data_IF_982712096884
#
_entry.id   IF_982712096884
#
_cell.length_a   1.000
_cell.length_b   1.000
_cell.length_c   1.000
_cell.angle_alpha   90.00
_cell.angle_beta   90.00
_cell.angle_gamma   90.00
#
_symmetry.space_group_name_H-M   'P 1'
#
loop_
_entity.id
_entity.type
_entity.pdbx_description
1 polymer ?
#
# COMPACT_ATOMS: atom_id res chain seq x y z
N UNK A 1 -23.16 -27.86 27.88
CA UNK A 1 -24.54 -28.75 27.76
C UNK A 1 -23.77 -29.65 29.00
N UNK A 2 -22.40 -29.26 30.19
CA UNK A 2 -21.67 -30.13 30.41
C UNK A 2 -21.33 -30.14 32.23
N UNK A 3 -22.10 -29.13 32.53
CA UNK A 3 -21.70 -28.35 34.02
C UNK A 3 -20.30 -28.24 34.34
N UNK A 4 -18.85 -28.13 33.30
CA UNK A 4 -17.87 -27.64 33.74
C UNK A 4 -17.55 -27.03 32.09
N UNK A 5 -15.99 -26.63 32.00
CA UNK A 5 -15.25 -26.10 30.50
C UNK A 5 -15.31 -27.64 29.58
N UNK A 6 -15.44 -26.76 28.52
CA UNK A 6 -15.21 -27.90 27.23
C UNK A 6 -14.02 -28.54 27.26
N UNK A 7 -12.88 -28.05 27.40
CA UNK A 7 -11.88 -28.84 27.49
C UNK A 7 -11.72 -29.56 29.12
N UNK A 8 -12.37 -29.66 29.72
CA UNK A 8 -12.84 -30.81 30.89
C UNK A 8 -13.55 -31.44 30.43
N UNK A 9 -14.25 -31.40 29.30
CA UNK A 9 -15.83 -32.52 29.53
C UNK A 9 -15.30 -33.72 28.74
N UNK A 10 -15.97 -34.80 29.01
CA UNK A 10 -15.34 -36.09 28.63
C UNK A 10 -16.70 -36.42 28.19
N UNK A 11 -17.19 -37.63 27.58
CA UNK A 11 -17.77 -38.61 27.50
C UNK A 11 -18.94 -38.83 28.75
N UNK A 12 -18.44 -39.54 29.64
CA UNK A 12 -18.46 -39.95 30.89
C UNK A 12 -19.37 -38.18 31.69
N UNK A 13 -18.15 -37.26 31.50
CA UNK A 13 -18.74 -35.85 32.06
C UNK A 13 -20.26 -35.42 31.14
N UNK A 14 -20.43 -35.66 30.21
CA UNK A 14 -21.64 -35.29 29.32
C UNK A 14 -22.55 -35.85 30.02
N UNK A 15 -22.57 -37.53 30.28
CA UNK A 15 -23.74 -38.00 30.56
C UNK A 15 -24.12 -37.97 31.67
N UNK A 16 -22.86 -37.96 32.84
CA UNK A 16 -23.35 -37.42 34.04
C UNK A 16 -24.02 -36.39 34.37
N UNK A 17 -23.73 -35.58 34.05
CA UNK A 17 -24.49 -33.94 33.66
C UNK A 17 -26.08 -33.95 32.79
N UNK A 18 -26.28 -34.55 32.00
CA UNK A 18 -27.59 -35.00 31.30
C UNK A 18 -28.34 -35.86 32.60
N UNK A 19 -27.78 -37.04 33.11
CA UNK A 19 -28.56 -37.80 34.19
C UNK A 19 -28.55 -37.53 35.69
N UNK A 20 -27.99 -36.35 35.84
CA UNK A 20 -28.07 -36.21 37.85
C UNK A 20 -27.36 -34.61 37.87
N UNK A 21 -26.51 -34.18 37.46
CA UNK A 21 -26.11 -32.95 37.54
C UNK A 21 -26.30 -31.91 36.59
N UNK A 22 -27.68 -32.01 36.31
CA UNK A 22 -28.46 -30.70 35.91
C UNK A 22 -29.77 -30.46 36.53
N UNK A 23 -30.17 -29.53 36.71
CA UNK A 23 -31.72 -29.05 37.33
C UNK A 23 -32.55 -29.51 36.66
N UNK A 24 -32.25 -29.58 35.28
CA UNK A 24 -33.22 -29.92 34.10
C UNK A 24 -33.83 -31.25 34.36
N UNK A 25 -32.89 -32.28 35.19
CA UNK A 25 -33.28 -33.70 35.17
C UNK A 25 -34.80 -34.32 36.49
N UNK A 26 -35.33 -34.42 36.01
CA UNK A 26 -36.65 -34.81 36.37
C UNK A 26 -35.73 -35.60 38.14
N UNK A 27 -34.85 -37.04 37.52
CA UNK A 27 -34.89 -37.86 38.80
C UNK A 27 -33.61 -38.20 38.22
N UNK A 28 -32.63 -38.76 39.23
CA UNK A 28 -31.55 -39.20 38.93
C UNK A 28 -31.06 -40.64 38.12
N UNK A 29 -30.31 -40.41 37.07
CA UNK A 29 -29.94 -41.20 36.18
C UNK A 29 -28.88 -41.84 36.41
N UNK A 30 -27.97 -42.82 36.98
CA UNK A 30 -26.43 -43.22 36.68
C UNK A 30 -26.56 -44.18 35.65
N UNK A 31 -25.40 -43.11 34.69
CA UNK A 31 -24.91 -43.97 33.58
C UNK A 31 -23.65 -44.55 33.32
N UNK A 32 -23.62 -45.70 33.11
CA UNK A 32 -22.41 -46.34 33.35
C UNK A 32 -21.88 -46.92 31.85
N UNK A 33 -20.32 -46.64 31.62
CA UNK A 33 -19.79 -46.79 30.68
C UNK A 33 -18.95 -48.21 30.82
N UNK A 34 -19.44 -49.34 30.28
CA UNK A 34 -18.32 -50.56 29.90
C UNK A 34 -17.45 -50.87 29.01
N UNK A 35 -16.12 -51.00 29.04
CA UNK A 35 -15.85 -51.89 27.50
C UNK A 35 -15.37 -53.16 27.74
N UNK A 36 -16.00 -53.94 29.07
CA UNK A 36 -16.05 -55.40 28.84
C UNK A 36 -16.66 -55.98 28.14
N UNK A 37 -16.58 -56.67 27.17
CA UNK A 37 -17.43 -57.24 26.14
C UNK A 37 -17.99 -58.63 26.14
N UNK A 38 -17.61 -59.07 27.61
CA UNK A 38 -18.07 -60.19 28.69
C UNK A 38 -19.36 -60.50 28.63
N UNK A 39 -19.99 -59.24 28.79
CA UNK A 39 -21.50 -59.04 29.13
C UNK A 39 -22.22 -57.99 28.37
N UNK A 40 -21.56 -57.77 27.16
CA UNK A 40 -22.31 -56.94 25.70
C UNK A 40 -23.78 -57.38 25.46
N UNK A 41 -24.63 -58.52 25.98
CA UNK A 41 -25.80 -58.43 25.70
C UNK A 41 -26.61 -57.66 26.58
N UNK A 42 -26.21 -56.99 27.76
CA UNK A 42 -26.61 -55.86 28.92
C UNK A 42 -26.33 -54.59 28.54
N UNK A 43 -25.79 -54.34 27.51
CA UNK A 43 -25.43 -53.07 27.37
C UNK A 43 -25.85 -52.53 25.81
N UNK A 44 -26.31 -50.94 26.07
CA UNK A 44 -26.44 -50.40 24.56
C UNK A 44 -25.77 -49.98 23.62
N UNK A 45 -25.64 -50.46 22.27
CA UNK A 45 -24.74 -50.59 21.60
C UNK A 45 -25.02 -50.39 19.98
N UNK A 46 -26.02 -49.44 19.80
CA UNK A 46 -26.41 -49.38 18.28
C UNK A 46 -25.79 -48.84 17.67
N UNK A 47 -25.69 -48.56 16.20
CA UNK A 47 -25.07 -47.99 15.27
C UNK A 47 -25.13 -46.86 15.34
N UNK A 48 -24.02 -45.88 15.71
CA UNK A 48 -24.13 -44.53 15.44
C UNK A 48 -23.52 -43.69 13.87
N UNK A 49 -23.90 -42.55 13.82
CA UNK A 49 -23.13 -41.88 12.24
C UNK A 49 -21.74 -41.38 12.28
N UNK A 50 -20.44 -41.15 11.68
CA UNK A 50 -19.97 -40.15 11.68
C UNK A 50 -19.93 -38.94 11.81
N UNK A 51 -19.88 -37.65 12.05
CA UNK A 51 -20.66 -36.44 11.94
C UNK A 51 -19.68 -35.69 9.87
N UNK A 52 -18.75 -36.96 9.81
CA UNK A 52 -18.41 -36.20 8.48
C UNK A 52 -19.07 -37.18 7.26
N UNK A 53 -19.87 -38.09 7.64
CA UNK A 53 -21.13 -38.79 6.87
C UNK A 53 -22.06 -38.21 6.69
N UNK A 54 -22.84 -38.20 5.50
CA UNK A 54 -24.24 -38.46 5.61
C UNK A 54 -25.20 -38.98 6.07
N UNK A 55 -26.19 -38.86 6.55
CA UNK A 55 -27.36 -39.91 7.14
C UNK A 55 -28.00 -39.99 6.38
N UNK A 56 -28.04 -41.83 5.53
CA UNK A 56 -29.16 -41.93 5.16
C UNK A 56 -30.46 -42.56 5.47
N UNK A 57 -31.34 -42.20 5.81
CA UNK A 57 -32.75 -41.80 7.10
C UNK A 57 -33.95 -42.71 5.63
N UNK A 58 -34.92 -43.37 6.35
CA UNK A 58 -35.55 -43.92 4.95
C UNK A 58 -36.90 -42.72 5.31
N UNK A 59 -36.78 -41.29 5.74
CA UNK A 59 -38.20 -40.32 5.84
C UNK A 59 -37.38 -39.00 4.92
N UNK A 60 -35.68 -39.33 5.35
CA UNK A 60 -34.93 -38.03 5.00
C UNK A 60 -33.34 -38.07 4.73
N UNK A 61 -32.82 -37.80 3.30
CA UNK A 61 -31.42 -37.83 3.26
C UNK A 61 -30.79 -36.72 3.85
N UNK A 62 -29.97 -36.77 4.93
CA UNK A 62 -29.27 -35.54 5.57
C UNK A 62 -27.71 -35.54 4.97
N UNK A 63 -26.77 -34.27 4.37
CA UNK A 63 -25.64 -34.53 4.01
C UNK A 63 -24.77 -34.29 5.64
N UNK A 64 -23.45 -34.72 5.26
CA UNK A 64 -22.56 -34.56 6.34
C UNK A 64 -22.75 -33.16 7.12
N UNK A 65 -21.89 -32.97 8.59
CA UNK A 65 -22.12 -31.63 8.80
C UNK A 65 -20.95 -31.01 8.04
N UNK A 66 -20.88 -29.45 8.50
CA UNK A 66 -19.68 -28.71 8.01
C UNK A 66 -18.79 -29.13 9.02
N UNK A 67 -17.72 -27.87 8.26
CA UNK A 67 -16.52 -27.92 9.01
C UNK A 67 -16.04 -27.26 10.41
N UNK A 68 -17.07 -26.17 10.48
CA UNK A 68 -17.50 -25.35 11.76
C UNK A 68 -17.79 -26.37 12.86
N UNK A 69 -18.38 -27.02 12.87
CA UNK A 69 -19.23 -28.30 13.29
C UNK A 69 -18.48 -29.77 14.23
N UNK A 70 -17.65 -30.14 12.74
CA UNK A 70 -16.77 -31.36 12.54
C UNK A 70 -15.48 -31.30 11.85
N UNK A 71 -14.76 -31.03 12.77
CA UNK A 71 -13.28 -31.21 12.37
C UNK A 71 -13.00 -32.31 11.31
N UNK A 72 -13.41 -33.39 11.24
CA UNK A 72 -13.23 -34.65 10.40
C UNK A 72 -14.00 -34.14 9.00
N UNK A 73 -14.77 -33.46 8.43
CA UNK A 73 -15.13 -33.00 7.74
C UNK A 73 -14.40 -31.31 6.97
N UNK A 74 -13.38 -31.16 7.39
CA UNK A 74 -12.59 -29.99 7.13
C UNK A 74 -11.46 -30.33 6.20
N UNK A 75 -11.43 -29.84 5.24
CA UNK A 75 -10.69 -29.86 4.05
C UNK A 75 -9.14 -29.27 4.55
N UNK A 76 -8.02 -30.32 4.12
CA UNK A 76 -6.99 -29.77 4.53
C UNK A 76 -6.36 -28.21 4.24
N UNK A 77 -5.78 -27.65 5.52
CA UNK A 77 -5.41 -26.36 4.89
C UNK A 77 -4.49 -25.77 3.57
N UNK A 78 -5.28 -24.92 2.90
CA UNK A 78 -4.68 -24.44 1.77
C UNK A 78 -3.14 -24.20 1.97
N UNK A 79 -1.72 -24.15 1.31
CA UNK A 79 -0.57 -24.10 1.33
C UNK A 79 -0.36 -22.24 1.10
N UNK A 80 0.22 -21.71 2.07
CA UNK A 80 0.96 -20.69 2.17
C UNK A 80 0.91 -19.58 1.01
N UNK A 81 0.30 -18.31 0.88
CA UNK A 81 0.70 -17.76 -0.73
C UNK A 81 1.88 -17.00 -0.40
N UNK A 82 2.88 -17.12 -1.52
CA UNK A 82 4.03 -15.66 -1.42
C UNK A 82 3.73 -14.75 -1.23
N UNK A 83 4.64 -13.89 -0.71
CA UNK A 83 4.09 -12.34 -0.72
C UNK A 83 4.63 -12.26 -2.49
N UNK A 84 3.75 -11.41 -2.91
CA UNK A 84 4.01 -10.68 -4.44
C UNK A 84 5.01 -9.43 -4.32
N UNK A 85 5.98 -9.75 -5.19
CA UNK A 85 7.45 -8.85 -5.17
C UNK A 85 7.28 -7.92 -6.38
N UNK A 86 7.52 -6.65 -6.29
CA UNK A 86 7.70 -6.25 -7.51
C UNK A 86 8.33 -6.85 -8.43
N UNK A 87 7.63 -7.15 -9.80
CA UNK A 87 8.50 -7.90 -10.77
C UNK A 87 7.86 -6.72 -11.66
N UNK A 88 8.95 -6.50 -12.92
CA UNK A 88 8.43 -6.07 -14.59
C UNK A 88 8.98 -7.08 -15.30
N UNK A 89 8.06 -7.80 -16.31
CA UNK A 89 8.71 -8.86 -16.83
C UNK A 89 9.04 -9.99 -16.04
N UNK A 90 8.89 -10.27 -15.15
CA UNK A 90 9.45 -11.31 -13.94
C UNK A 90 10.67 -11.25 -13.50
N UNK A 91 11.44 -10.04 -13.71
CA UNK A 91 12.61 -9.36 -13.32
C UNK A 91 12.07 -8.65 -11.74
N UNK A 92 12.83 -8.78 -11.25
CA UNK A 92 13.24 -8.00 -10.47
C UNK A 92 12.83 -6.28 -10.77
N UNK A 93 11.63 -5.49 -10.68
CA UNK A 93 11.52 -4.14 -10.96
C UNK A 93 12.42 -3.19 -10.83
N UNK A 94 13.41 -3.15 -10.01
CA UNK A 94 14.31 -1.66 -9.56
C UNK A 94 15.43 -2.74 -10.53
N UNK A 95 15.92 -3.47 -10.71
CA UNK A 95 17.15 -4.03 -11.52
C UNK A 95 16.42 -3.35 -12.80
N UNK A 96 15.29 -3.53 -13.55
CA UNK A 96 14.89 -3.24 -14.80
C UNK A 96 15.05 -1.49 -15.09
N UNK A 97 14.28 -0.96 -13.68
CA UNK A 97 14.80 0.39 -13.82
C UNK A 97 15.78 1.12 -14.10
N UNK A 98 16.64 0.33 -13.17
CA UNK A 98 18.04 0.62 -13.03
C UNK A 98 19.03 0.67 -14.30
N UNK A 99 18.61 -0.78 -15.35
CA UNK A 99 19.55 -1.35 -16.40
C UNK A 99 19.12 -0.17 -17.84
N UNK A 100 17.38 0.26 -17.65
CA UNK A 100 17.08 1.09 -18.64
C UNK A 100 18.04 2.80 -18.66
N UNK A 101 17.99 2.86 -16.96
CA UNK A 101 18.31 4.52 -16.86
C UNK A 101 20.26 4.36 -17.40
N UNK A 102 20.92 3.13 -16.63
CA UNK A 102 22.34 3.24 -17.34
C UNK A 102 22.10 3.09 -18.83
N UNK A 103 21.25 2.61 -19.30
CA UNK A 103 21.66 2.83 -21.01
C UNK A 103 21.39 3.76 -21.61
N UNK A 104 20.22 4.71 -21.06
CA UNK A 104 20.55 6.19 -21.20
C UNK A 104 21.50 7.12 -21.02
N UNK A 105 22.31 6.51 -19.95
CA UNK A 105 22.79 7.68 -19.60
C UNK A 105 24.24 7.01 -20.28
N UNK A 106 24.58 6.48 -20.17
CA UNK A 106 25.69 5.40 -21.21
C UNK A 106 25.64 6.14 -23.15
N UNK A 107 24.22 5.58 -23.27
CA UNK A 107 24.04 6.20 -24.58
C UNK A 107 24.58 7.80 -24.96
N UNK A 108 23.79 8.66 -24.09
CA UNK A 108 23.87 9.97 -23.96
C UNK A 108 25.86 10.58 -23.67
N UNK A 109 26.48 9.89 -22.93
CA UNK A 109 27.65 10.03 -22.59
C UNK A 109 28.46 9.60 -24.04
N UNK A 110 28.25 8.59 -24.57
CA UNK A 110 28.95 7.49 -25.88
C UNK A 110 28.33 8.96 -27.41
N UNK A 111 27.04 9.11 -27.59
CA UNK A 111 27.07 10.44 -28.27
C UNK A 111 27.37 11.69 -27.94
N UNK A 112 27.65 12.23 -26.94
CA UNK A 112 28.43 13.56 -26.53
C UNK A 112 29.83 13.04 -26.74
N UNK A 113 30.70 12.08 -26.04
CA UNK A 113 31.91 11.80 -26.81
C UNK A 113 32.38 11.49 -28.09
N UNK A 114 31.35 10.95 -28.81
CA UNK A 114 31.20 10.90 -30.55
C UNK A 114 31.12 12.15 -30.77
N UNK A 115 30.25 12.60 -30.70
CA UNK A 115 29.54 14.14 -31.26
C UNK A 115 30.96 15.25 -31.33
N UNK A 116 31.71 15.16 -29.84
CA UNK A 116 33.20 15.95 -29.27
C UNK A 116 34.39 15.36 -30.24
N UNK A 117 34.36 14.20 -30.65
CA UNK A 117 35.79 13.63 -30.96
C UNK A 117 35.56 13.95 -32.63
N UNK A 118 34.52 13.71 -33.22
CA UNK A 118 34.00 14.10 -34.87
C UNK A 118 34.11 15.70 -34.69
N UNK A 119 33.69 16.28 -33.74
CA UNK A 119 33.97 17.88 -33.97
C UNK A 119 35.13 18.24 -33.76
N UNK A 120 36.21 17.87 -32.51
CA UNK A 120 37.52 17.95 -32.69
C UNK A 120 38.42 17.51 -33.99
N UNK A 121 38.26 17.90 -35.23
CA UNK A 121 39.36 17.69 -35.64
C UNK A 121 40.62 17.59 -34.96
N UNK A 122 41.44 16.46 -35.29
CA UNK A 122 43.06 16.97 -34.95
C UNK A 122 43.70 18.09 -35.81
N UNK A 123 44.27 19.10 -34.58
CA UNK A 123 44.83 20.11 -34.89
C UNK A 123 46.10 19.77 -35.04
N UNK A 124 46.80 19.43 -36.47
CA UNK A 124 47.79 19.36 -37.06
C UNK A 124 48.13 20.65 -36.31
N UNK A 125 48.82 20.54 -35.77
CA UNK A 125 50.45 22.04 -35.14
C UNK A 125 51.22 21.35 -35.91
N UNK A 126 51.61 21.87 -37.23
CA UNK A 126 52.61 21.09 -38.04
C UNK A 126 53.27 23.05 -37.53
N UNK A 127 54.24 22.76 -36.63
CA UNK A 127 54.58 24.28 -36.52
C UNK A 127 56.00 23.68 -36.50
N UNK A 128 56.16 23.58 -38.02
CA UNK A 128 57.45 24.00 -38.82
C UNK A 128 58.34 25.17 -38.30
N UNK A 129 59.22 25.42 -37.32
CA UNK A 129 59.77 26.22 -37.35
C UNK A 129 61.21 26.15 -38.08
N UNK A 130 60.67 27.63 -38.68
CA UNK A 130 62.06 28.02 -40.13
C UNK A 130 62.49 29.27 -39.28
N UNK A 131 63.77 29.50 -39.02
CA UNK A 131 63.93 30.71 -38.58
C UNK A 131 63.75 31.62 -39.88
N UNK A 132 63.32 33.14 -39.34
CA UNK A 132 63.30 34.08 -39.85
C UNK A 132 62.61 35.21 -39.10
N UNK A 133 62.94 36.11 -38.48
CA UNK A 133 62.72 37.10 -38.21
C UNK A 133 62.00 38.47 -39.61
N UNK A 134 60.49 38.26 -39.82
CA UNK A 134 60.05 38.89 -39.94
C UNK A 134 58.29 39.16 -39.71
N UNK A 135 58.21 40.75 -39.46
CA UNK A 135 56.72 41.35 -39.32
C UNK A 135 55.36 40.64 -39.26
N UNK A 136 55.01 41.14 -38.47
CA UNK A 136 53.28 40.25 -38.22
C UNK A 136 52.29 40.04 -39.57
N UNK A 137 51.92 39.01 -39.81
CA UNK A 137 50.68 38.87 -40.63
C UNK A 137 49.39 38.54 -39.41
N UNK A 138 48.16 38.76 -39.80
CA UNK A 138 46.68 38.86 -39.23
C UNK A 138 46.71 37.24 -39.22
N UNK A 139 46.24 36.65 -37.79
CA UNK A 139 45.93 35.46 -37.41
C UNK A 139 44.36 35.29 -37.93
N UNK A 140 43.96 35.04 -38.80
CA UNK A 140 42.57 35.06 -39.44
C UNK A 140 42.28 33.33 -38.44
N UNK A 141 41.18 33.75 -37.73
CA UNK A 141 40.26 33.02 -37.12
C UNK A 141 40.12 31.42 -38.03
N UNK A 142 40.33 30.68 -38.28
CA UNK A 142 40.08 29.47 -38.75
C UNK A 142 38.21 29.14 -38.43
N UNK A 143 38.10 29.30 -39.98
CA UNK A 143 36.33 29.04 -40.29
C UNK A 143 36.46 27.39 -40.19
N UNK A 144 34.99 26.96 -38.64
CA UNK A 144 35.01 25.94 -38.32
C UNK A 144 33.10 26.33 -37.64
N UNK A 145 32.45 25.73 -38.01
CA UNK A 145 30.95 25.94 -37.72
C UNK A 145 30.30 26.99 -37.79
N UNK A 146 30.13 27.93 -38.66
CA UNK A 146 29.42 29.02 -39.10
C UNK A 146 28.08 28.96 -38.49
N UNK A 147 27.14 28.16 -38.77
CA UNK A 147 26.24 28.28 -38.55
C UNK A 147 25.65 28.13 -36.63
N UNK A 148 26.02 27.58 -36.44
CA UNK A 148 26.62 27.04 -34.69
C UNK A 148 26.65 28.50 -33.88
N UNK A 149 27.84 28.92 -34.29
CA UNK A 149 28.31 30.04 -33.83
C UNK A 149 27.49 31.45 -33.90
N UNK A 150 27.10 31.27 -35.29
CA UNK A 150 25.90 32.24 -36.00
C UNK A 150 24.83 32.33 -35.13
N UNK A 151 24.47 30.75 -35.01
CA UNK A 151 22.97 30.49 -34.08
C UNK A 151 22.75 30.81 -32.30
N UNK A 152 24.47 31.21 -31.96
CA UNK A 152 24.74 31.67 -30.69
C UNK A 152 24.67 32.87 -30.82
N UNK A 153 25.52 33.38 -31.41
CA UNK A 153 26.03 34.96 -31.29
C UNK A 153 24.48 35.18 -32.20
N UNK A 154 23.80 34.72 -32.36
CA UNK A 154 22.38 36.24 -33.38
C UNK A 154 21.39 35.28 -31.92
N UNK A 155 21.47 34.72 -30.71
CA UNK A 155 20.44 34.01 -29.79
C UNK A 155 21.18 35.27 -28.92
N UNK A 156 22.38 35.70 -28.75
CA UNK A 156 22.90 36.48 -27.21
C UNK A 156 22.84 37.63 -27.69
N UNK A 157 22.71 38.10 -29.03
CA UNK A 157 22.34 39.77 -29.45
C UNK A 157 20.91 39.49 -29.57
N UNK A 158 19.94 39.05 -29.90
CA UNK A 158 18.77 39.11 -29.87
C UNK A 158 18.10 38.99 -28.50
N UNK A 159 18.64 38.00 -27.22
CA UNK A 159 18.09 37.79 -26.14
C UNK A 159 18.64 39.46 -25.28
N UNK A 160 20.08 39.99 -25.61
CA UNK A 160 20.66 41.32 -25.42
C UNK A 160 19.77 42.32 -25.79
N UNK A 161 19.21 42.08 -26.64
CA UNK A 161 18.32 43.72 -27.61
C UNK A 161 17.27 43.68 -26.84
N UNK A 162 16.88 42.48 -26.57
CA UNK A 162 15.02 42.55 -25.97
C UNK A 162 15.70 43.06 -24.75
N UNK A 163 16.19 42.22 -23.89
CA UNK A 163 16.25 42.66 -22.27
C UNK A 163 17.40 44.02 -22.12
N UNK A 164 17.24 44.47 -23.22
CA UNK A 164 17.82 45.85 -22.66
C UNK A 164 16.92 46.92 -23.60
N UNK A 165 16.23 46.56 -24.48
CA UNK A 165 14.86 47.45 -24.26
C UNK A 165 13.74 47.50 -23.50
N UNK A 166 13.52 46.09 -22.99
CA UNK A 166 12.65 45.99 -21.56
C UNK A 166 13.30 46.68 -20.32
N UNK A 167 14.75 46.46 -20.07
CA UNK A 167 15.01 47.01 -19.22
C UNK A 167 15.09 48.93 -19.54
N UNK A 168 15.30 49.34 -20.68
CA UNK A 168 14.81 50.94 -20.76
C UNK A 168 14.25 51.33 -20.74
N UNK A 169 12.56 50.44 -20.79
CA UNK A 169 11.35 50.45 -21.21
C UNK A 169 11.16 50.77 -19.43
N UNK A 170 10.89 49.73 -18.86
CA UNK A 170 11.30 49.41 -17.00
C UNK A 170 11.75 50.62 -16.48
N UNK A 171 13.22 51.66 -17.37
CA UNK A 171 14.01 52.28 -16.72
C UNK A 171 13.12 54.06 -16.80
N UNK A 172 12.59 54.09 -18.06
CA UNK A 172 12.30 55.13 -18.71
C UNK A 172 10.96 55.25 -18.26
N UNK A 173 9.99 54.39 -17.46
CA UNK A 173 8.36 54.94 -17.46
C UNK A 173 8.21 53.36 -16.32
N UNK A 174 8.63 53.96 -14.90
CA UNK A 174 8.89 53.35 -13.54
C UNK A 174 7.20 53.18 -13.59
N UNK A 175 6.77 54.43 -13.26
CA UNK A 175 5.46 54.11 -12.56
C UNK A 175 4.01 53.48 -13.33
N UNK A 176 4.29 53.41 -14.55
CA UNK A 176 3.83 52.83 -15.62
C UNK A 176 3.94 51.15 -15.61
N UNK A 177 4.83 51.02 -15.47
CA UNK A 177 5.45 49.08 -14.79
C UNK A 177 4.98 48.66 -14.08
N UNK A 178 5.17 49.89 -12.41
CA UNK A 178 5.26 49.61 -11.28
C UNK A 178 3.38 49.15 -11.36
N UNK A 179 2.23 50.19 -11.86
CA UNK A 179 0.92 50.12 -12.07
C UNK A 179 0.17 49.40 -12.77
N UNK A 180 0.85 49.12 -13.62
CA UNK A 180 0.56 47.97 -14.81
C UNK A 180 1.09 46.63 -13.83
N UNK A 181 1.89 46.29 -13.64
CA UNK A 181 2.40 45.18 -12.61
C UNK A 181 1.63 45.02 -11.23
N UNK A 182 0.80 45.64 -10.98
CA UNK A 182 0.29 45.61 -9.50
C UNK A 182 -1.36 45.25 -9.95
N UNK A 183 -2.05 46.31 -11.13
CA UNK A 183 -3.43 45.51 -11.48
C UNK A 183 -2.91 44.37 -12.01
N UNK A 184 -2.12 43.99 -12.47
CA UNK A 184 -2.28 42.09 -12.87
C UNK A 184 -1.86 41.56 -11.90
N UNK A 185 -1.07 41.80 -10.49
CA UNK A 185 -1.07 41.02 -9.04
C UNK A 185 -2.58 41.18 -8.40
N UNK A 186 -2.54 42.27 -8.40
CA UNK A 186 -4.33 42.37 -7.55
C UNK A 186 -5.03 41.32 -8.68
N UNK A 187 -5.07 41.49 -9.98
CA UNK A 187 -6.09 40.20 -11.06
C UNK A 187 -5.99 39.59 -10.62
N UNK A 188 -4.84 38.53 -10.33
CA UNK A 188 -4.74 37.06 -10.28
C UNK A 188 -4.65 36.99 -9.02
N UNK A 189 -4.52 37.72 -7.67
CA UNK A 189 -4.55 37.30 -6.49
C UNK A 189 -6.47 37.31 -6.13
N UNK A 190 -7.29 38.38 -6.80
CA UNK A 190 -8.49 38.22 -7.01
C UNK A 190 -8.98 36.78 -6.91
N UNK A 191 -8.63 35.51 -7.43
CA UNK A 191 -8.17 34.23 -7.25
C UNK A 191 -8.74 33.63 -6.46
N UNK A 192 -8.17 33.91 -5.08
CA UNK A 192 -7.70 33.34 -3.97
C UNK A 192 -9.35 33.86 -3.44
N UNK A 193 -9.78 34.01 -3.28
CA UNK A 193 -11.62 34.78 -3.16
C UNK A 193 -12.49 33.56 -3.26
N UNK A 194 -12.20 33.05 -4.06
CA UNK A 194 -12.67 31.60 -4.85
C UNK A 194 -11.66 30.52 -4.03
N UNK A 195 -10.73 30.41 -3.93
CA UNK A 195 -9.84 29.18 -3.07
C UNK A 195 -10.27 28.40 -2.27
N UNK A 196 -10.62 27.04 -2.31
CA UNK A 196 -11.41 26.54 -1.78
C UNK A 196 -10.45 25.26 -1.01
N UNK A 197 -9.81 24.55 0.23
CA UNK A 197 -9.05 23.65 0.72
C UNK A 197 -10.15 22.54 1.20
N UNK A 198 -9.30 21.33 -0.05
CA UNK A 198 -9.81 20.33 0.88
C UNK A 198 -9.16 19.55 1.82
N UNK A 199 -10.35 19.34 2.97
CA UNK A 199 -10.03 18.48 4.03
C UNK A 199 -10.22 17.37 4.04
N UNK A 200 -10.94 16.88 3.51
CA UNK A 200 -11.10 15.62 3.65
C UNK A 200 -10.20 14.20 3.37
N UNK A 201 -9.80 13.58 4.18
CA UNK A 201 -8.68 12.85 3.71
C UNK A 201 -8.86 11.77 2.30
N UNK A 202 -9.96 11.35 2.24
CA UNK A 202 -10.81 10.39 1.54
C UNK A 202 -10.49 11.14 -0.30
N UNK A 203 -11.08 12.23 -0.19
CA UNK A 203 -10.52 13.38 -1.51
C UNK A 203 -9.38 13.12 -1.86
N UNK A 204 -8.22 13.57 -1.25
CA UNK A 204 -7.03 13.39 -1.22
C UNK A 204 -6.26 12.88 -1.62
N UNK A 205 -6.49 11.47 -1.00
CA UNK A 205 -5.52 10.30 -1.49
C UNK A 205 -6.36 9.29 -1.99
N UNK A 206 -7.39 9.67 -2.66
CA UNK A 206 -8.22 8.55 -3.86
C UNK A 206 -8.33 9.39 -5.13
N UNK A 207 -7.84 8.85 -6.14
CA UNK A 207 -9.09 9.43 -7.81
C UNK A 207 -10.19 8.91 -7.02
N UNK A 208 -11.12 10.03 -8.21
CA UNK A 208 -12.86 9.80 -8.17
C UNK A 208 -13.20 8.74 -8.57
N UNK A 209 -12.13 8.54 -9.85
CA UNK A 209 -12.65 7.20 -10.92
C UNK A 209 -11.39 6.14 -10.06
N UNK A 210 -11.25 5.72 -9.14
CA UNK A 210 -10.10 4.32 -8.75
C UNK A 210 -11.08 3.69 -8.43
N UNK A 211 -11.03 1.94 -8.72
CA UNK A 211 -12.05 1.22 -8.40
C UNK A 211 -12.30 1.09 -6.86
N UNK A 212 -11.28 1.21 -5.82
CA UNK A 212 -11.93 1.45 -4.21
C UNK A 212 -12.39 2.88 -4.07
N UNK A 213 -12.70 3.57 -4.70
CA UNK A 213 -13.71 4.97 -4.47
C UNK A 213 -14.78 4.55 -4.96
N UNK A 214 -15.16 3.99 -6.00
CA UNK A 214 -16.47 3.34 -6.77
C UNK A 214 -17.14 2.03 -5.92
N UNK A 215 -16.00 1.05 -5.14
CA UNK A 215 -16.70 0.15 -4.36
C UNK A 215 -16.97 0.84 -3.38
N UNK A 216 -16.04 1.25 -2.55
CA UNK A 216 -17.06 2.43 -1.46
C UNK A 216 -18.02 3.03 -1.64
N UNK A 217 -18.49 3.88 -2.42
CA UNK A 217 -19.66 4.63 -3.12
C UNK A 217 -21.01 4.21 -3.04
N UNK A 218 -20.22 2.68 -3.62
CA UNK A 218 -21.56 1.84 -4.54
C UNK A 218 -22.06 1.07 -2.66
N UNK A 219 -21.23 0.69 -1.57
CA UNK A 219 -21.30 0.18 -0.78
C UNK A 219 -21.90 1.24 0.23
N UNK A 220 -21.65 2.19 0.43
CA UNK A 220 -21.97 3.44 1.22
C UNK A 220 -23.84 3.58 0.90
N UNK A 221 -23.89 3.67 -0.43
CA UNK A 221 -25.23 3.73 -1.13
C UNK A 221 -26.30 2.93 -0.34
N UNK A 222 -25.92 1.18 -0.94
CA UNK A 222 -26.53 0.65 -0.40
C UNK A 222 -26.76 0.07 0.93
N UNK A 223 -25.49 0.50 2.36
CA UNK A 223 -25.70 -0.36 3.26
C UNK A 223 -25.57 0.71 4.18
N UNK A 224 -24.95 1.95 3.77
CA UNK A 224 -25.06 3.21 4.54
C UNK A 224 -23.61 3.52 4.66
N UNK A 225 -22.87 4.81 4.80
CA UNK A 225 -21.52 4.80 5.81
C UNK A 225 -21.54 3.94 6.37
N UNK A 226 -19.81 3.48 6.65
CA UNK A 226 -19.60 2.98 7.62
C UNK A 226 -19.53 3.52 9.13
N UNK A 227 -19.80 2.97 10.12
CA UNK A 227 -19.93 3.63 11.49
C UNK A 227 -18.36 4.27 12.17
N UNK A 228 -18.31 5.28 12.89
CA UNK A 228 -16.96 5.93 13.23
C UNK A 228 -17.01 5.42 14.19
N UNK A 229 -15.41 4.75 14.56
CA UNK A 229 -14.94 3.48 15.55
C UNK A 229 -14.32 5.28 16.41
N UNK A 230 -15.15 4.76 17.90
CA UNK A 230 -13.98 5.36 19.02
C UNK A 230 -13.35 4.11 20.18
N UNK A 231 -11.86 4.17 19.94
CA UNK A 231 -11.38 3.11 20.83
C UNK A 231 -10.56 3.80 21.25
N UNK A 232 -10.67 3.05 23.38
CA UNK A 232 -9.80 3.75 24.48
C UNK A 232 -9.25 2.28 24.88
N UNK A 233 -8.02 2.34 24.89
CA UNK A 233 -7.15 0.58 25.26
C UNK A 233 -6.63 1.35 26.58
N UNK A 234 -6.76 0.68 27.64
CA UNK A 234 -6.17 1.32 29.05
C UNK A 234 -5.55 -0.39 29.26
N UNK A 235 -3.78 0.23 29.36
CA UNK A 235 -3.03 -0.92 29.65
C UNK A 235 -2.09 -0.26 31.39
N UNK A 236 -2.69 -1.11 32.49
CA UNK A 236 -2.02 -0.83 33.56
C UNK A 236 -0.84 -0.79 33.83
N UNK A 237 -0.01 0.11 34.14
CA UNK A 237 1.54 0.09 34.75
C UNK A 237 1.59 -0.36 35.69
N UNK A 238 1.21 -1.14 36.46
CA UNK A 238 1.28 -1.94 37.76
C UNK A 238 0.14 -2.60 37.67
N UNK A 239 1.01 -3.68 38.14
CA UNK A 239 -0.18 -5.69 38.08
C UNK A 239 0.09 -5.65 39.54
N UNK A 240 0.56 -5.01 40.12
CA UNK A 240 0.99 -5.61 41.47
C UNK A 240 -0.74 -5.57 42.39
N UNK A 241 -1.24 -6.43 43.06
CA UNK A 241 -1.84 -6.78 43.64
C UNK A 241 -2.95 -5.58 44.17
N UNK A 242 -3.49 -4.40 43.88
CA UNK A 242 -4.48 -3.37 44.49
C UNK A 242 -4.82 -4.11 45.31
N UNK A 243 -5.23 -4.16 46.46
CA UNK A 243 -5.87 -4.60 47.50
C UNK A 243 -7.13 -3.83 47.73
N UNK A 244 -8.41 -3.85 47.13
CA UNK A 244 -9.88 -2.42 47.02
C UNK A 244 -10.13 -3.32 48.25
N UNK A 245 -9.98 -1.99 49.35
CA UNK A 245 -10.62 -1.59 50.17
C UNK A 245 -12.18 -1.88 50.80
N UNK A 246 -12.71 -1.87 49.90
CA UNK A 246 -14.51 -1.63 49.50
C UNK A 246 -15.02 -2.17 48.66
N UNK A 247 -15.02 -3.39 48.64
CA UNK A 247 -15.82 -4.56 47.57
C UNK A 247 -16.22 -5.23 48.92
N UNK A 248 -17.31 -4.91 49.54
CA UNK A 248 -18.12 -5.50 50.28
C UNK A 248 -18.10 -7.27 50.07
N UNK A 249 -18.54 -8.54 50.90
CA UNK A 249 -17.99 -10.02 50.16
C UNK A 249 -19.70 -9.93 49.53
N UNK A 250 -19.72 -10.61 48.18
CA UNK A 250 -21.06 -11.01 47.77
C UNK A 250 -21.84 -11.97 49.26
N UNK A 251 -22.93 -11.37 49.53
CA UNK A 251 -23.70 -12.02 50.31
C UNK A 251 -23.84 -13.20 50.75
N UNK A 252 -24.19 -14.04 51.24
CA UNK A 252 -24.43 -16.14 51.23
C UNK A 252 -26.07 -15.59 50.28
N UNK A 253 -25.51 -16.75 49.42
CA UNK A 253 -27.18 -17.66 49.11
C UNK A 253 -27.51 -18.39 50.40
#
# INVERSE_FOLDING_TARGET
>A
MCGRPYDQCTKEAFMQYLGIDNPQVPFPIHILFSNNTSEAESYYNQTTFLCNEPILSRYENKTACGCLDCQKSCSPTPPDVPDKKFTIWNLDGWFVIAMVGSVLLLSTFFLSTFTISKLRKPRATEYRFTDTITLIPPVNPQKSSGRMKHIRKSTEQFLERIFFRLGLFCAQRPYLVLTSGLIVIASLSCGLIKFKVTTDPVQLWSAKSSIARQQKDYFDQHFRPFYRTTQLIIIPDDQSFVKHTYLSPPAPL
#
